data_IF_635174165627
#
_entry.id   IF_635174165627
#
_cell.length_a   1.000
_cell.length_b   1.000
_cell.length_c   1.000
_cell.angle_alpha   90.00
_cell.angle_beta   90.00
_cell.angle_gamma   90.00
#
_symmetry.space_group_name_H-M   'P 1'
#
loop_
_entity.id
_entity.type
_entity.pdbx_description
1 polymer ?
#
# COMPACT_ATOMS: atom_id res chain seq x y z
N UNK A 1 42.50 -36.47 -40.73
CA UNK A 1 41.79 -35.17 -40.81
C UNK A 1 40.36 -35.52 -40.84
N UNK A 2 39.64 -35.42 -39.37
CA UNK A 2 39.58 -34.33 -38.42
C UNK A 2 38.05 -34.59 -37.67
N UNK A 3 38.03 -35.26 -36.36
CA UNK A 3 36.88 -35.35 -36.21
C UNK A 3 36.43 -34.26 -35.12
N UNK A 4 35.22 -33.76 -35.64
CA UNK A 4 34.67 -32.64 -35.05
C UNK A 4 33.53 -32.83 -34.04
N UNK A 5 33.45 -32.38 -32.75
CA UNK A 5 32.68 -32.77 -31.88
C UNK A 5 31.42 -31.99 -31.93
N UNK A 6 29.87 -31.95 -31.89
CA UNK A 6 28.88 -31.56 -31.94
C UNK A 6 29.37 -31.20 -29.88
N UNK A 7 28.73 -29.60 -30.33
CA UNK A 7 28.75 -28.43 -28.80
C UNK A 7 27.20 -29.27 -28.42
N UNK A 8 27.52 -29.67 -26.88
CA UNK A 8 26.59 -29.71 -26.36
C UNK A 8 25.46 -28.50 -25.92
N UNK A 9 24.28 -28.83 -26.04
CA UNK A 9 23.59 -27.34 -25.41
C UNK A 9 23.67 -27.28 -24.11
N UNK A 10 24.44 -26.08 -23.83
CA UNK A 10 23.99 -25.30 -22.53
C UNK A 10 22.43 -25.34 -22.45
N UNK A 11 21.86 -26.00 -21.58
CA UNK A 11 20.64 -25.57 -20.80
C UNK A 11 20.76 -24.25 -19.82
N UNK A 12 20.24 -22.89 -20.78
CA UNK A 12 20.71 -21.70 -19.82
C UNK A 12 19.71 -21.90 -18.46
N UNK A 13 19.68 -22.38 -17.35
CA UNK A 13 19.33 -22.07 -15.85
C UNK A 13 19.58 -20.58 -16.30
N UNK A 14 18.34 -19.91 -16.36
CA UNK A 14 17.81 -18.26 -16.26
C UNK A 14 17.66 -18.42 -14.50
N UNK A 15 18.88 -17.92 -14.37
CA UNK A 15 18.92 -17.41 -12.51
C UNK A 15 18.11 -16.88 -12.36
N UNK A 16 17.72 -16.74 -11.64
CA UNK A 16 16.64 -15.88 -10.47
C UNK A 16 16.66 -14.67 -10.07
N UNK A 17 16.92 -14.05 -10.86
CA UNK A 17 17.46 -12.65 -10.75
C UNK A 17 15.96 -11.99 -11.11
N UNK A 18 15.23 -11.49 -9.92
CA UNK A 18 14.36 -10.40 -9.44
C UNK A 18 14.99 -9.23 -10.18
N UNK A 19 13.47 -8.96 -11.64
CA UNK A 19 13.87 -7.61 -12.54
C UNK A 19 13.65 -6.66 -11.49
N UNK A 20 14.35 -5.81 -12.28
CA UNK A 20 14.94 -4.36 -11.67
C UNK A 20 13.11 -3.50 -11.10
N UNK A 21 12.28 -4.07 -11.97
CA UNK A 21 10.73 -3.70 -12.09
C UNK A 21 10.21 -4.55 -10.79
N UNK A 22 10.06 -5.98 -10.64
CA UNK A 22 10.03 -6.10 -9.48
C UNK A 22 10.13 -6.19 -8.06
N UNK A 23 11.22 -5.65 -7.89
CA UNK A 23 12.01 -5.15 -6.99
C UNK A 23 11.37 -3.67 -6.41
N UNK A 24 11.05 -2.66 -7.36
CA UNK A 24 10.11 -1.42 -7.38
C UNK A 24 9.42 -1.59 -6.72
N UNK A 25 8.31 -2.48 -7.66
CA UNK A 25 6.98 -2.43 -7.33
C UNK A 25 7.01 -2.90 -5.63
N UNK A 26 7.70 -4.23 -5.72
CA UNK A 26 7.69 -4.91 -4.31
C UNK A 26 8.14 -3.84 -2.90
N UNK A 27 9.18 -2.85 -2.93
CA UNK A 27 9.28 -1.94 -2.62
C UNK A 27 8.35 -0.79 -2.03
N UNK A 28 7.94 0.17 -3.45
CA UNK A 28 7.31 1.22 -3.24
C UNK A 28 5.69 0.62 -3.07
N UNK A 29 5.29 -0.40 -3.53
CA UNK A 29 3.43 -1.07 -3.01
C UNK A 29 3.53 -2.13 -2.13
N UNK A 30 3.80 -3.27 -2.59
CA UNK A 30 3.40 -4.36 -1.52
C UNK A 30 4.35 -4.41 -0.45
N UNK A 31 5.18 -3.59 -0.05
CA UNK A 31 6.33 -3.52 1.60
C UNK A 31 5.74 -2.76 2.31
N UNK A 32 4.91 -1.30 1.55
CA UNK A 32 3.99 -0.64 1.90
C UNK A 32 2.65 -1.19 3.02
N UNK A 33 2.13 -1.57 2.07
CA UNK A 33 0.86 -2.62 2.14
C UNK A 33 0.57 -3.33 3.80
N UNK A 34 1.95 -4.59 3.09
CA UNK A 34 1.99 -5.10 4.69
C UNK A 34 2.56 -4.15 5.71
N UNK A 35 3.01 -3.07 5.59
CA UNK A 35 3.37 -2.32 6.94
C UNK A 35 1.83 -1.92 7.36
N UNK A 36 1.09 -1.76 6.15
CA UNK A 36 -0.02 -0.77 6.65
C UNK A 36 -0.73 -1.83 7.66
N UNK A 37 -1.47 -3.33 7.03
CA UNK A 37 -2.16 -3.94 7.45
C UNK A 37 -1.84 -4.48 9.30
N UNK A 38 -0.28 -4.32 8.87
CA UNK A 38 0.16 -5.21 10.46
C UNK A 38 0.55 -3.79 11.37
N UNK A 39 0.16 -2.76 10.80
CA UNK A 39 0.27 -1.60 12.00
C UNK A 39 -1.66 -1.23 12.25
N UNK A 40 -2.09 -1.07 11.49
CA UNK A 40 -3.52 -1.36 11.58
C UNK A 40 -4.08 -2.30 12.97
N UNK A 41 -3.64 -3.59 11.74
CA UNK A 41 -3.70 -4.26 13.42
C UNK A 41 -3.39 -4.89 14.62
N UNK A 42 -1.94 -3.94 14.74
CA UNK A 42 -1.18 -3.25 15.97
C UNK A 42 -2.08 -2.51 16.67
N UNK A 43 -2.92 -0.89 16.00
CA UNK A 43 -3.41 -0.28 16.69
C UNK A 43 -4.83 -0.99 16.98
N UNK A 44 -5.73 -1.56 16.31
CA UNK A 44 -6.60 -2.14 16.64
C UNK A 44 -6.52 -3.42 18.13
N UNK A 45 -5.29 -4.05 18.33
CA UNK A 45 -5.32 -4.67 19.60
C UNK A 45 -4.70 -3.63 20.18
N UNK A 46 -4.07 -2.86 20.19
CA UNK A 46 -4.02 -1.58 21.12
C UNK A 46 -5.46 -0.75 21.80
N UNK A 47 -6.06 -0.67 20.80
CA UNK A 47 -8.16 -0.23 20.90
C UNK A 47 -8.60 -1.20 22.26
N UNK A 48 -8.57 -2.17 21.96
CA UNK A 48 -9.39 -3.21 22.06
C UNK A 48 -8.74 -3.54 24.02
N UNK A 49 -7.01 -3.16 23.64
CA UNK A 49 -6.54 -3.73 25.44
C UNK A 49 -6.83 -2.26 26.13
N UNK A 50 -7.21 -0.93 25.39
CA UNK A 50 -7.25 0.47 26.38
C UNK A 50 -5.82 1.23 26.21
N UNK A 51 -5.09 0.51 25.38
CA UNK A 51 -3.64 0.97 25.33
C UNK A 51 -3.30 2.03 24.50
N UNK A 52 -4.27 2.86 23.35
CA UNK A 52 -3.85 3.81 22.41
C UNK A 52 -3.44 4.95 23.26
N UNK A 53 -3.34 5.36 25.02
CA UNK A 53 -2.80 6.53 24.85
C UNK A 53 -1.47 6.13 25.61
N UNK A 54 -0.59 5.09 25.19
CA UNK A 54 0.39 4.93 25.44
C UNK A 54 1.50 5.60 24.32
N UNK A 55 2.31 6.53 24.48
CA UNK A 55 3.23 7.47 23.67
C UNK A 55 3.88 6.59 22.92
N UNK A 56 4.10 5.30 22.72
CA UNK A 56 4.65 4.31 21.38
C UNK A 56 3.66 4.21 20.50
N UNK A 57 2.56 4.15 20.99
CA UNK A 57 1.11 3.73 20.37
C UNK A 57 1.23 5.18 19.63
N UNK A 58 0.89 6.42 19.94
CA UNK A 58 0.33 7.41 19.05
C UNK A 58 1.57 7.79 18.41
N UNK A 59 2.96 7.41 18.24
CA UNK A 59 4.13 7.37 17.58
C UNK A 59 3.80 6.45 16.67
N UNK A 60 3.55 5.29 16.54
CA UNK A 60 3.01 4.30 15.49
C UNK A 60 2.04 4.65 15.18
N UNK A 61 0.67 5.54 15.09
CA UNK A 61 -0.57 5.73 14.52
C UNK A 61 -0.09 7.15 13.39
N UNK A 62 1.06 7.83 14.10
CA UNK A 62 1.34 8.99 13.51
C UNK A 62 2.67 8.69 12.57
N UNK A 63 2.80 7.34 12.71
CA UNK A 63 3.50 7.14 11.40
C UNK A 63 3.21 6.42 10.30
N UNK A 64 1.89 5.31 10.97
CA UNK A 64 1.23 5.12 9.65
C UNK A 64 0.35 5.97 9.07
N UNK A 65 0.04 7.04 9.70
CA UNK A 65 -0.74 7.74 8.80
C UNK A 65 0.25 8.33 7.60
N UNK A 66 1.67 9.05 8.17
CA UNK A 66 2.20 9.60 7.56
C UNK A 66 2.75 8.78 6.09
N UNK A 67 3.24 7.22 6.63
CA UNK A 67 3.20 6.43 5.40
C UNK A 67 2.35 5.92 4.55
N UNK A 68 0.84 6.49 5.33
CA UNK A 68 -0.04 6.08 3.88
C UNK A 68 -0.53 7.31 2.96
N UNK A 69 -0.19 8.17 3.98
CA UNK A 69 0.03 9.73 2.84
C UNK A 69 0.95 9.55 1.77
N UNK A 70 2.32 9.36 2.36
CA UNK A 70 3.38 9.53 1.42
C UNK A 70 2.96 8.59 0.21
N UNK A 71 2.64 7.20 0.54
CA UNK A 71 2.52 6.08 -0.23
C UNK A 71 0.97 6.88 -1.41
N UNK A 72 0.22 7.00 -1.08
CA UNK A 72 -1.02 7.46 -1.75
C UNK A 72 -0.09 9.09 -3.03
N UNK A 73 0.37 10.00 -2.49
CA UNK A 73 0.76 11.08 -2.78
C UNK A 73 2.04 10.61 -4.06
N UNK A 74 2.94 9.45 -3.92
CA UNK A 74 3.47 8.79 -4.47
C UNK A 74 2.78 8.27 -5.93
N UNK A 75 1.50 7.52 -5.66
CA UNK A 75 1.17 6.90 -6.40
C UNK A 75 0.24 7.93 -7.56
N UNK A 76 -0.58 8.74 -6.61
CA UNK A 76 -1.55 10.13 -7.41
C UNK A 76 -0.29 10.91 -8.19
N UNK A 77 0.59 11.10 -7.77
CA UNK A 77 1.08 12.34 -8.39
C UNK A 77 2.33 11.81 -9.41
N UNK A 78 2.80 10.69 -9.37
CA UNK A 78 3.79 10.25 -10.21
C UNK A 78 3.53 8.63 -11.07
N UNK A 79 3.17 7.51 -9.96
CA UNK A 79 2.46 6.18 -10.40
C UNK A 79 1.51 6.21 -11.37
N UNK A 80 0.77 6.50 -11.16
CA UNK A 80 -0.98 6.75 -11.77
C UNK A 80 -0.79 7.07 -13.01
N UNK A 81 -0.08 8.61 -13.22
CA UNK A 81 -0.23 9.41 -14.21
C UNK A 81 0.50 8.85 -15.74
N UNK A 82 1.89 8.36 -14.74
CA UNK A 82 2.29 7.59 -16.15
C UNK A 82 1.95 6.55 -16.71
N UNK A 83 1.16 5.78 -15.78
CA UNK A 83 0.43 4.77 -16.31
C UNK A 83 -0.90 4.83 -16.94
N UNK A 84 -1.78 5.69 -16.96
CA UNK A 84 -2.40 6.43 -17.65
C UNK A 84 -1.77 6.96 -18.86
N UNK A 85 -0.90 7.56 -19.28
CA UNK A 85 -0.17 8.14 -20.39
C UNK A 85 0.23 6.67 -21.22
N UNK A 86 1.02 5.86 -20.56
CA UNK A 86 1.36 4.71 -21.22
C UNK A 86 0.42 4.07 -22.47
N UNK A 87 -0.56 3.84 -21.91
CA UNK A 87 -2.10 3.15 -22.77
C UNK A 87 -2.78 2.76 -21.91
N UNK A 88 -3.43 3.69 -20.90
CA UNK A 88 -4.54 2.98 -19.98
C UNK A 88 -5.73 2.46 -20.69
N UNK A 89 -6.70 2.90 -21.78
CA UNK A 89 -7.36 3.02 -22.46
C UNK A 89 -8.66 3.52 -21.58
N UNK A 90 -10.03 3.39 -21.62
CA UNK A 90 -11.04 3.77 -20.87
C UNK A 90 -10.96 2.19 -19.90
N UNK A 91 -10.62 1.76 -19.32
CA UNK A 91 -11.25 0.76 -18.76
C UNK A 91 -9.86 0.86 -17.25
N UNK A 92 -8.96 0.91 -17.96
CA UNK A 92 -7.82 1.51 -16.80
C UNK A 92 -7.86 2.86 -16.41
N UNK A 93 -8.56 4.06 -16.93
CA UNK A 93 -8.65 5.42 -16.39
C UNK A 93 -9.88 4.94 -15.70
N UNK A 94 -10.72 4.03 -15.83
CA UNK A 94 -11.60 3.74 -14.77
C UNK A 94 -11.28 3.07 -13.64
N UNK A 95 -9.97 2.28 -13.75
CA UNK A 95 -9.34 1.74 -12.43
C UNK A 95 -8.70 2.97 -11.32
N UNK A 96 -8.22 3.54 -12.13
CA UNK A 96 -7.43 5.17 -11.84
C UNK A 96 -8.28 5.94 -11.18
N UNK A 97 -9.50 6.26 -11.64
CA UNK A 97 -10.01 7.33 -11.22
C UNK A 97 -10.61 6.49 -10.04
N UNK A 98 -10.96 5.12 -9.81
CA UNK A 98 -11.43 4.83 -8.61
C UNK A 98 -10.65 4.56 -7.04
N UNK A 99 -9.07 4.34 -7.81
CA UNK A 99 -7.65 4.47 -6.81
C UNK A 99 -8.48 6.14 -6.02
N UNK A 100 -7.91 6.95 -6.98
CA UNK A 100 -8.13 8.18 -6.53
C UNK A 100 -9.01 8.32 -5.62
N UNK A 101 -10.62 8.01 -5.66
CA UNK A 101 -11.76 7.82 -5.20
C UNK A 101 -11.79 7.14 -4.13
N UNK A 102 -11.04 6.34 -3.58
CA UNK A 102 -10.68 5.26 -2.83
C UNK A 102 -9.59 6.14 -1.68
N UNK A 103 -8.17 6.70 -2.29
CA UNK A 103 -7.50 7.66 -1.52
C UNK A 103 -8.13 8.54 -0.56
N UNK A 104 -9.46 9.64 -1.16
CA UNK A 104 -9.61 10.29 -0.85
C UNK A 104 -10.88 10.18 0.16
N UNK A 105 -11.14 8.90 0.53
CA UNK A 105 -12.20 8.43 1.49
C UNK A 105 -11.23 7.94 2.69
N UNK A 106 -10.07 7.31 2.81
CA UNK A 106 -8.98 7.02 3.62
C UNK A 106 -8.68 8.27 4.51
N UNK A 107 -8.15 9.40 4.54
CA UNK A 107 -8.06 10.58 4.96
C UNK A 107 -9.45 10.93 6.31
N UNK A 108 -10.47 11.06 5.55
CA UNK A 108 -11.83 11.30 6.40
C UNK A 108 -11.96 10.11 7.34
N UNK A 109 -11.32 8.96 7.46
CA UNK A 109 -11.28 7.55 8.44
C UNK A 109 -10.42 7.86 9.45
N UNK A 110 -9.20 8.37 8.80
CA UNK A 110 -8.22 8.17 9.60
C UNK A 110 -8.45 9.44 10.56
N UNK A 111 -9.14 10.59 10.51
CA UNK A 111 -9.49 11.62 11.09
C UNK A 111 -10.81 11.22 12.50
N UNK A 112 -11.59 10.42 11.93
CA UNK A 112 -12.10 9.75 13.01
C UNK A 112 -11.38 8.77 13.87
N UNK A 113 -10.54 8.66 13.70
CA UNK A 113 -9.83 7.57 14.50
C UNK A 113 -8.70 8.84 15.28
N UNK A 114 -8.56 9.77 14.71
CA UNK A 114 -7.66 10.71 15.72
C UNK A 114 -8.69 11.29 16.41
N UNK A 115 -9.85 11.59 16.44
CA UNK A 115 -11.13 12.18 17.19
C UNK A 115 -11.20 11.48 18.31
N UNK A 116 -11.76 10.03 18.20
CA UNK A 116 -11.61 9.02 18.72
C UNK A 116 -10.68 8.73 20.04
N UNK A 117 -9.30 8.24 19.29
CA UNK A 117 -7.87 8.63 20.28
C UNK A 117 -8.26 10.34 21.27
N UNK A 118 -8.69 11.07 21.25
CA UNK A 118 -8.64 11.99 21.69
C UNK A 118 -9.38 12.47 22.72
N UNK A 119 -10.94 11.29 22.29
CA UNK A 119 -12.10 11.69 23.16
C UNK A 119 -11.37 10.65 24.21
N UNK A 120 -10.42 9.37 24.10
CA UNK A 120 -10.41 8.58 25.17
C UNK A 120 -9.42 9.13 26.14
N UNK A 121 -8.42 9.83 25.96
CA UNK A 121 -7.55 10.60 26.68
C UNK A 121 -7.95 11.57 28.04
N UNK A 122 -9.35 11.82 27.97
CA UNK A 122 -10.21 12.57 28.95
C UNK A 122 -10.66 12.29 29.95
N UNK A 123 -11.06 11.06 30.20
CA UNK A 123 -11.39 10.64 31.67
C UNK A 123 -11.71 8.85 31.22
N UNK A 124 -11.54 8.28 32.35
CA UNK A 124 -12.08 6.61 32.21
C UNK A 124 -12.83 6.17 32.08
N UNK A 125 -13.62 5.85 30.77
CA UNK A 125 -15.19 5.34 30.79
C UNK A 125 -14.95 4.24 29.84
N UNK A 126 -15.19 3.10 29.72
CA UNK A 126 -15.40 1.83 29.25
C UNK A 126 -16.59 1.94 27.93
N UNK A 127 -17.73 3.43 27.88
CA UNK A 127 -18.73 3.72 26.89
C UNK A 127 -17.36 4.25 25.93
N UNK A 128 -16.32 5.31 25.68
CA UNK A 128 -15.49 5.55 24.28
C UNK A 128 -14.69 5.04 24.01
N UNK A 129 -14.47 3.15 24.60
CA UNK A 129 -13.80 2.29 23.43
C UNK A 129 -14.34 1.56 22.58
N UNK A 130 -15.75 2.13 22.70
CA UNK A 130 -16.61 1.15 21.68
C UNK A 130 -16.54 1.89 20.35
N UNK A 131 -16.13 3.54 20.19
CA UNK A 131 -16.39 4.52 19.03
C UNK A 131 -15.07 4.22 18.59
N UNK A 132 -14.22 4.26 19.64
CA UNK A 132 -12.37 3.67 19.33
C UNK A 132 -12.35 2.59 18.25
N UNK A 133 -12.77 1.68 18.67
CA UNK A 133 -12.86 0.14 17.84
C UNK A 133 -13.85 0.25 17.33
N UNK A 134 -15.02 0.56 16.70
CA UNK A 134 -15.22 0.95 15.62
C UNK A 134 -14.86 1.62 14.54
N UNK A 135 -13.91 3.04 14.83
CA UNK A 135 -13.60 4.03 13.95
C UNK A 135 -12.35 3.16 13.50
N UNK A 136 -11.47 2.47 14.23
CA UNK A 136 -10.13 1.72 13.53
C UNK A 136 -10.65 0.48 12.79
N UNK A 137 -11.90 -0.02 13.17
CA UNK A 137 -12.37 -1.33 12.42
C UNK A 137 -12.86 -0.81 10.96
N UNK A 138 -13.37 -0.07 10.67
CA UNK A 138 -13.97 1.27 9.59
C UNK A 138 -12.44 1.31 8.18
N UNK A 139 -11.75 2.17 9.21
CA UNK A 139 -10.37 2.41 8.51
C UNK A 139 -9.68 1.18 8.10
N UNK A 140 -9.80 0.28 8.80
CA UNK A 140 -8.83 -1.37 8.49
C UNK A 140 -9.63 -1.66 7.38
N UNK A 141 -10.72 -1.98 7.53
CA UNK A 141 -11.41 -2.53 6.25
C UNK A 141 -11.38 -1.59 5.15
N UNK A 142 -11.42 -0.43 4.83
CA UNK A 142 -11.37 0.86 3.70
C UNK A 142 -9.98 0.19 3.57
N UNK A 143 -9.05 0.34 3.86
CA UNK A 143 -7.88 0.32 3.88
C UNK A 143 -7.82 -0.89 3.12
N UNK A 144 -7.93 -2.46 3.93
CA UNK A 144 -7.54 -3.46 3.34
C UNK A 144 -8.53 -4.16 1.79
N UNK A 145 -9.49 -3.17 2.22
CA UNK A 145 -10.42 -3.41 0.58
C UNK A 145 -9.77 -2.31 -0.64
N UNK A 146 -9.12 -0.81 -0.14
CA UNK A 146 -8.34 -0.31 -1.07
C UNK A 146 -7.29 -1.16 -1.73
N UNK A 147 -6.24 -1.78 -0.77
CA UNK A 147 -5.07 -2.47 -1.42
C UNK A 147 -5.23 -3.58 -1.75
N UNK A 148 -6.53 -4.64 -1.46
CA UNK A 148 -6.76 -5.42 -2.22
C UNK A 148 -7.32 -5.11 -3.73
N UNK A 149 -7.81 -4.10 -4.02
CA UNK A 149 -8.29 -3.39 -5.25
C UNK A 149 -6.85 -2.89 -6.51
N UNK A 150 -6.06 -2.23 -4.97
CA UNK A 150 -4.48 -1.81 -5.90
C UNK A 150 -4.16 -3.12 -6.14
N UNK A 151 -3.56 -3.90 -5.57
CA UNK A 151 -3.08 -5.20 -5.79
C UNK A 151 -3.64 -6.05 -6.80
N UNK A 152 -5.20 -6.34 -6.98
CA UNK A 152 -5.46 -6.66 -7.99
C UNK A 152 -5.50 -6.33 -9.52
N UNK A 153 -5.91 -4.89 -9.43
CA UNK A 153 -5.94 -4.28 -10.52
C UNK A 153 -5.80 -2.76 -11.06
N UNK A 154 -4.94 -2.25 -10.45
CA UNK A 154 -4.09 -1.18 -10.48
C UNK A 154 -2.86 -1.72 -10.79
N UNK A 155 -1.96 -2.48 -10.04
CA UNK A 155 -0.57 -2.60 -9.95
C UNK A 155 -0.64 -3.57 -11.18
N UNK A 156 -1.28 -4.58 -11.55
CA UNK A 156 -1.41 -5.34 -12.80
C UNK A 156 -1.67 -4.73 -14.35
N UNK A 157 -1.92 -3.47 -14.67
CA UNK A 157 -2.94 -2.21 -15.17
C UNK A 157 -0.95 -1.82 -15.39
N UNK A 158 -0.44 -0.96 -13.92
CA UNK A 158 0.54 -0.18 -14.24
C UNK A 158 1.77 -1.33 -14.77
N UNK A 159 2.07 -2.64 -14.34
CA UNK A 159 3.10 -3.14 -14.75
C UNK A 159 2.88 -4.00 -16.03
N UNK A 160 1.57 -3.61 -17.14
CA UNK A 160 1.55 -4.03 -18.40
C UNK A 160 1.89 -3.04 -19.37
N UNK A 161 1.24 -2.00 -19.08
CA UNK A 161 1.76 -0.26 -19.67
C UNK A 161 3.49 0.25 -19.44
N UNK A 162 4.08 -0.23 -18.40
CA UNK A 162 5.17 0.78 -17.58
C UNK A 162 6.45 -0.18 -17.99
N UNK A 163 7.28 0.06 -18.38
CA UNK A 163 7.92 -0.51 -18.73
C UNK A 163 9.78 -0.48 -17.75
N UNK A 164 10.91 -0.85 -17.78
CA UNK A 164 11.46 -0.94 -16.28
C UNK A 164 12.50 0.42 -16.29
N UNK A 165 12.57 1.51 -17.02
CA UNK A 165 12.40 2.44 -16.95
C UNK A 165 11.36 3.37 -16.43
N UNK A 166 10.47 3.52 -16.57
CA UNK A 166 9.08 4.17 -16.15
C UNK A 166 9.18 3.98 -14.70
N UNK A 167 9.47 2.51 -13.90
CA UNK A 167 9.74 2.05 -12.85
C UNK A 167 10.70 2.70 -11.95
N UNK A 168 11.92 2.36 -12.79
CA UNK A 168 13.64 3.56 -11.90
C UNK A 168 12.69 4.76 -12.04
N UNK A 169 12.33 5.94 -12.57
CA UNK A 169 11.77 7.06 -12.88
C UNK A 169 10.87 6.96 -11.39
N UNK A 170 9.93 6.02 -11.39
CA UNK A 170 8.91 6.23 -10.08
C UNK A 170 9.53 6.38 -8.82
N UNK A 171 10.82 5.65 -8.29
CA UNK A 171 12.02 5.53 -7.45
C UNK A 171 12.87 6.60 -7.56
N UNK A 172 13.12 7.42 -8.07
CA UNK A 172 14.07 8.66 -8.15
C UNK A 172 13.38 9.84 -7.68
#
# INVERSE_FOLDING_TARGET
MSHRPRRGGLIGMGAFATRPREVICHTLVHAPHDAFRRDLDRLAAAAAAGKVGRPHVRAGWDNLKEQIRLHHDLEDAVLWPRAARADGGPAGRAVLAQMHAEHARIGPLAGRVDAAIRATGGRDGAGRTGDLAAAVGELREAVEAHLRHEEMSAVPLAEAVLGPGDWRAVAE
#
